data_IF_603663292466
#
_entry.id   IF_603663292466
#
_cell.length_a   1.000
_cell.length_b   1.000
_cell.length_c   1.000
_cell.angle_alpha   90.00
_cell.angle_beta   90.00
_cell.angle_gamma   90.00
#
_symmetry.space_group_name_H-M   'P 1'
#
loop_
_entity.id
_entity.type
_entity.pdbx_description
1 polymer ?
#
# COMPACT_ATOMS: atom_id res chain seq x y z
N UNK A 1 47.95 -4.14 -2.78
CA UNK A 1 47.24 -3.41 -3.78
C UNK A 1 45.86 -3.98 -4.33
N UNK A 2 44.93 -3.51 -4.74
CA UNK A 2 43.95 -4.21 -5.10
C UNK A 2 43.16 -5.06 -3.53
N UNK A 3 41.93 -4.66 -3.52
CA UNK A 3 41.44 -3.67 -3.71
C UNK A 3 39.66 -4.07 -2.84
N UNK A 4 39.28 -3.84 -1.61
CA UNK A 4 38.27 -4.41 -0.81
C UNK A 4 37.16 -4.45 -1.69
N UNK A 5 36.16 -5.18 -1.61
CA UNK A 5 34.53 -5.18 -2.03
C UNK A 5 33.81 -3.25 -1.33
N UNK A 6 33.85 -2.72 -2.32
CA UNK A 6 33.17 -1.84 -1.88
C UNK A 6 31.67 -2.16 -1.08
N UNK A 7 32.21 -2.12 0.08
CA UNK A 7 30.90 -1.94 1.17
C UNK A 7 29.96 -0.77 0.54
N UNK A 8 28.50 -0.70 -0.44
CA UNK A 8 28.07 0.54 -0.62
C UNK A 8 27.35 0.53 0.49
N UNK A 9 27.67 1.13 1.44
CA UNK A 9 27.06 1.92 2.43
C UNK A 9 25.74 2.87 2.28
N UNK A 10 25.00 1.63 1.97
CA UNK A 10 23.76 2.40 1.76
C UNK A 10 23.16 4.06 2.34
N UNK A 11 22.92 4.80 1.86
CA UNK A 11 22.71 6.31 2.20
C UNK A 11 21.16 5.91 3.06
N UNK A 12 21.26 6.37 4.53
CA UNK A 12 19.89 6.69 4.77
C UNK A 12 18.94 7.91 3.90
N UNK A 13 18.28 7.15 2.53
CA UNK A 13 17.49 8.08 1.98
C UNK A 13 15.97 7.54 2.31
N UNK A 14 15.48 8.36 3.74
CA UNK A 14 13.84 8.69 3.34
C UNK A 14 13.39 7.18 2.87
N UNK A 15 13.42 6.10 3.64
CA UNK A 15 12.43 5.17 3.48
C UNK A 15 11.54 4.82 4.23
N UNK A 16 10.12 5.18 3.73
CA UNK A 16 8.53 5.63 3.98
C UNK A 16 7.99 4.14 4.89
N UNK A 17 7.59 4.39 6.31
CA UNK A 17 7.18 3.98 6.99
C UNK A 17 5.59 3.18 7.12
N UNK A 18 5.23 2.06 7.01
CA UNK A 18 4.37 1.52 6.90
C UNK A 18 3.80 1.30 8.65
N UNK A 19 3.11 1.52 9.39
CA UNK A 19 2.92 1.31 10.86
C UNK A 19 2.43 0.35 11.26
N UNK A 20 2.50 -0.60 10.39
CA UNK A 20 1.82 -2.06 10.53
C UNK A 20 2.15 -2.71 11.97
N UNK A 21 1.48 -3.38 12.79
CA UNK A 21 1.38 -3.99 13.78
C UNK A 21 2.50 -5.08 13.66
N UNK A 22 3.66 -5.58 14.30
CA UNK A 22 4.21 -6.93 14.33
C UNK A 22 3.34 -8.48 13.94
N UNK A 23 3.06 -8.41 14.60
CA UNK A 23 1.52 -9.27 14.02
C UNK A 23 1.23 -9.26 12.65
N UNK A 24 0.88 -7.83 12.50
CA UNK A 24 0.07 -7.96 10.66
C UNK A 24 1.32 -8.16 9.72
N UNK A 25 2.65 -7.23 10.22
CA UNK A 25 3.59 -8.10 9.28
C UNK A 25 4.10 -9.51 8.78
N UNK A 26 3.84 -10.19 10.14
CA UNK A 26 4.05 -11.29 9.74
C UNK A 26 3.18 -12.51 9.23
N UNK A 27 1.72 -11.73 9.43
CA UNK A 27 0.73 -12.65 9.50
C UNK A 27 0.17 -12.40 7.92
N UNK A 28 0.36 -10.78 7.17
CA UNK A 28 0.04 -10.91 5.93
C UNK A 28 0.83 -11.56 5.28
N UNK A 29 2.28 -11.60 5.93
CA UNK A 29 2.79 -13.04 4.57
C UNK A 29 3.24 -12.33 3.07
N UNK A 30 2.86 -11.40 2.73
CA UNK A 30 2.97 -10.95 1.72
C UNK A 30 4.31 -9.60 1.89
N UNK A 31 5.23 -10.24 1.42
CA UNK A 31 6.77 -9.95 1.47
C UNK A 31 6.59 -9.76 0.14
N UNK A 32 7.09 -7.99 -0.40
CA UNK A 32 7.64 -7.67 -2.02
C UNK A 32 9.13 -8.88 -2.37
N UNK A 33 8.72 -9.85 -2.94
CA UNK A 33 8.15 -9.32 -4.53
C UNK A 33 7.00 -10.07 -4.31
N UNK A 34 6.45 -11.48 -3.40
CA UNK A 34 5.09 -12.29 -3.79
C UNK A 34 3.61 -11.45 -3.50
N UNK A 35 3.82 -10.85 -4.82
CA UNK A 35 2.57 -9.81 -4.49
C UNK A 35 1.13 -11.01 -4.85
N UNK A 36 0.19 -10.98 -4.26
CA UNK A 36 -0.89 -12.14 -4.69
C UNK A 36 -1.97 -11.66 -6.25
N UNK A 37 -1.26 -10.17 -6.83
CA UNK A 37 -1.82 -9.66 -7.70
C UNK A 37 -1.42 -8.84 -8.62
N UNK A 38 -1.44 -8.97 -10.34
CA UNK A 38 -0.46 -8.17 -11.27
C UNK A 38 -0.63 -6.62 -10.63
N UNK A 39 0.50 -6.05 -10.63
CA UNK A 39 1.38 -4.87 -10.58
C UNK A 39 0.93 -4.25 -12.62
N UNK A 40 0.12 -2.95 -12.33
CA UNK A 40 0.13 -2.32 -13.80
C UNK A 40 1.45 -1.20 -13.70
N UNK A 41 0.66 -0.73 -14.15
CA UNK A 41 1.82 1.03 -14.31
C UNK A 41 1.48 1.93 -13.11
N UNK A 42 2.99 1.88 -12.99
CA UNK A 42 3.27 3.33 -11.61
C UNK A 42 3.09 4.89 -12.31
N UNK A 43 2.52 5.49 -12.46
CA UNK A 43 2.13 6.71 -12.59
C UNK A 43 2.25 8.30 -11.47
N UNK A 44 3.57 8.40 -11.46
CA UNK A 44 4.45 9.34 -10.94
C UNK A 44 3.81 11.04 -11.43
N UNK A 45 3.16 11.73 -10.45
CA UNK A 45 2.47 13.41 -10.43
C UNK A 45 2.88 14.06 -9.81
N UNK A 46 2.89 15.39 -9.99
CA UNK A 46 3.33 16.57 -9.32
C UNK A 46 4.47 17.35 -9.81
N UNK A 47 5.55 17.53 -9.45
CA UNK A 47 6.73 17.85 -9.22
C UNK A 47 8.13 17.71 -8.54
N UNK A 48 8.04 16.42 -8.98
CA UNK A 48 9.10 15.63 -8.70
C UNK A 48 10.45 16.18 -9.10
N UNK A 49 11.66 16.17 -8.30
CA UNK A 49 13.13 16.59 -8.47
C UNK A 49 13.61 15.32 -9.11
N UNK A 50 14.49 15.68 -10.21
CA UNK A 50 15.38 14.69 -11.03
C UNK A 50 15.97 13.78 -10.24
N UNK A 51 16.75 14.17 -9.17
CA UNK A 51 17.42 13.52 -8.45
C UNK A 51 16.43 12.14 -7.66
N UNK A 52 15.06 12.76 -7.41
CA UNK A 52 14.17 11.60 -6.93
C UNK A 52 14.31 10.66 -7.86
N UNK A 53 13.34 10.93 -9.02
CA UNK A 53 13.14 9.88 -10.46
C UNK A 53 14.16 8.66 -10.45
N UNK A 54 15.63 9.84 -10.54
CA UNK A 54 16.40 9.21 -10.90
C UNK A 54 17.23 7.88 -9.62
N UNK A 55 16.51 7.94 -8.63
CA UNK A 55 17.01 7.14 -7.78
C UNK A 55 15.99 5.75 -7.12
N UNK A 56 16.77 4.71 -6.20
CA UNK A 56 15.39 3.98 -6.29
C UNK A 56 13.88 4.86 -5.14
N UNK A 57 14.41 5.96 -4.83
CA UNK A 57 13.10 6.04 -4.35
C UNK A 57 11.76 6.26 -4.91
N UNK A 58 11.49 6.32 -6.16
CA UNK A 58 10.07 5.87 -6.75
C UNK A 58 9.60 4.51 -6.20
N UNK A 59 10.64 3.19 -6.63
CA UNK A 59 10.04 1.99 -6.68
C UNK A 59 10.37 1.65 -4.75
N UNK A 60 10.76 2.52 -3.83
CA UNK A 60 10.47 2.68 -2.29
C UNK A 60 9.17 2.81 -1.97
N UNK A 61 8.66 3.67 -2.86
CA UNK A 61 7.63 4.30 -2.70
C UNK A 61 6.36 3.11 -3.02
N UNK A 62 6.61 2.99 -4.13
CA UNK A 62 5.61 2.22 -4.75
C UNK A 62 5.83 0.73 -3.70
N UNK A 63 6.54 0.21 -3.35
CA UNK A 63 6.70 -0.98 -2.33
C UNK A 63 6.03 -0.79 -1.03
N UNK A 64 6.25 0.89 -0.56
CA UNK A 64 5.67 1.15 0.43
C UNK A 64 3.85 1.17 0.80
N UNK A 65 3.35 1.86 -0.66
CA UNK A 65 1.84 1.78 -1.08
C UNK A 65 1.45 0.78 -0.97
N UNK A 66 1.98 -0.48 -1.51
CA UNK A 66 1.42 -1.40 -2.27
C UNK A 66 1.44 -2.51 -0.44
N UNK A 67 2.07 -2.54 0.11
CA UNK A 67 2.45 -2.99 1.74
C UNK A 67 1.00 -1.94 2.83
N UNK A 68 1.03 -1.00 2.78
CA UNK A 68 0.19 -0.32 3.44
C UNK A 68 -1.33 -0.87 2.75
N UNK A 69 -1.43 -0.99 1.18
CA UNK A 69 -2.84 -1.74 0.97
C UNK A 69 -2.96 -3.12 1.15
N UNK A 70 -2.14 -3.73 1.17
CA UNK A 70 -2.01 -5.14 1.81
C UNK A 70 -2.37 -5.00 3.14
N UNK A 71 -1.89 -4.71 4.04
CA UNK A 71 -2.17 -4.60 5.19
C UNK A 71 -3.67 -3.98 5.76
N UNK A 72 -4.21 -3.45 5.34
CA UNK A 72 -5.23 -3.00 5.35
C UNK A 72 -5.92 -3.74 4.71
N UNK A 73 -6.24 -4.75 3.66
CA UNK A 73 -6.88 -5.72 3.58
C UNK A 73 -6.99 -6.94 4.13
N UNK A 74 -5.72 -7.31 4.41
CA UNK A 74 -5.76 -7.95 5.91
C UNK A 74 -6.30 -7.81 6.49
N UNK A 75 -6.60 -6.58 7.33
CA UNK A 75 -6.74 -6.26 8.75
C UNK A 75 -8.29 -6.12 8.57
N UNK A 76 -8.43 -6.01 7.56
CA UNK A 76 -10.73 -5.93 7.42
C UNK A 76 -10.67 -6.99 6.90
N UNK A 77 -10.36 -7.98 6.56
CA UNK A 77 -10.74 -9.78 6.16
C UNK A 77 -10.71 -10.14 7.52
N UNK A 78 -9.58 -9.85 8.20
CA UNK A 78 -9.42 -10.70 9.32
C UNK A 78 -10.10 -9.82 10.52
N UNK A 79 -11.11 -9.00 10.62
CA UNK A 79 -11.90 -8.40 11.45
C UNK A 79 -11.02 -7.51 12.17
N UNK A 80 -9.69 -7.31 11.99
CA UNK A 80 -9.04 -6.72 13.71
C UNK A 80 -9.10 -5.38 12.80
N UNK A 81 -9.98 -4.62 13.73
CA UNK A 81 -10.24 -3.37 14.09
C UNK A 81 -9.03 -2.27 14.76
N UNK A 82 -8.60 -2.91 15.69
CA UNK A 82 -7.12 -2.92 16.33
C UNK A 82 -5.89 -2.54 15.20
N UNK A 83 -5.77 -3.79 14.19
CA UNK A 83 -4.95 -3.21 13.56
C UNK A 83 -5.11 -2.06 12.14
N UNK A 84 -6.29 -2.04 12.16
CA UNK A 84 -6.87 -0.64 10.87
C UNK A 84 -6.79 0.38 11.96
N UNK A 85 -7.07 0.45 12.92
CA UNK A 85 -6.89 2.02 13.38
C UNK A 85 -5.38 2.78 13.69
N UNK A 86 -4.89 1.71 13.41
CA UNK A 86 -2.75 1.76 13.11
C UNK A 86 -2.36 2.21 12.29
N UNK A 87 -2.95 1.90 11.06
CA UNK A 87 -2.64 2.36 9.62
C UNK A 87 -3.30 3.06 8.64
N UNK A 88 -4.68 3.44 9.65
CA UNK A 88 -6.21 4.00 8.40
C UNK A 88 -6.47 5.06 10.15
N UNK A 89 -6.40 5.37 11.00
CA UNK A 89 -6.66 6.52 12.21
C UNK A 89 -8.16 7.23 12.23
N UNK A 90 -7.77 7.49 10.66
CA UNK A 90 -8.85 8.85 10.09
C UNK A 90 -9.93 7.90 9.43
N UNK A 91 -10.33 6.88 9.24
CA UNK A 91 -10.84 6.44 7.98
C UNK A 91 -11.78 5.12 9.00
N UNK A 92 -13.21 5.22 9.01
CA UNK A 92 -13.94 4.40 9.66
C UNK A 92 -13.88 3.38 9.23
N UNK A 93 -13.91 2.12 10.51
CA UNK A 93 -13.62 0.06 10.04
C UNK A 93 -15.00 0.11 9.41
N UNK A 94 -16.12 0.71 9.40
CA UNK A 94 -17.23 0.57 8.65
C UNK A 94 -17.17 0.39 7.27
N UNK A 95 -16.47 1.30 6.51
CA UNK A 95 -15.65 1.69 5.40
C UNK A 95 -15.01 0.53 4.28
N UNK A 96 -14.84 -0.73 5.50
CA UNK A 96 -14.54 -1.93 5.00
C UNK A 96 -15.09 -2.79 4.98
N UNK A 97 -17.04 -2.75 5.92
CA UNK A 97 -17.69 -3.72 6.47
C UNK A 97 -17.59 -5.08 5.27
N UNK A 98 -17.89 -5.11 4.06
CA UNK A 98 -17.64 -5.79 2.80
C UNK A 98 -16.71 -7.05 2.46
N UNK A 99 -15.52 -6.51 3.50
CA UNK A 99 -14.11 -7.52 3.42
C UNK A 99 -14.01 -8.31 4.56
N UNK A 100 -15.04 -8.17 5.61
CA UNK A 100 -14.77 -8.67 6.82
C UNK A 100 -15.26 -10.13 6.81
N UNK A 101 -14.72 -10.89 7.47
CA UNK A 101 -14.37 -12.38 7.38
C UNK A 101 -14.32 -12.84 5.71
N UNK A 102 -14.45 -12.43 4.62
CA UNK A 102 -14.25 -12.86 3.48
C UNK A 102 -12.55 -13.72 3.60
N UNK A 103 -13.09 -14.50 2.56
CA UNK A 103 -11.87 -15.61 2.69
C UNK A 103 -10.74 -15.52 1.71
N UNK A 104 -10.99 -14.44 0.84
CA UNK A 104 -9.88 -14.22 -0.47
C UNK A 104 -10.68 -13.16 -1.07
N UNK A 105 -9.09 -11.87 -1.71
CA UNK A 105 -9.72 -11.08 -2.02
C UNK A 105 -9.00 -11.38 -3.73
N UNK A 106 -10.04 -11.64 -4.93
CA UNK A 106 -9.36 -11.57 -6.60
C UNK A 106 -8.89 -10.44 -6.98
N UNK A 107 -8.07 -9.85 -7.77
CA UNK A 107 -7.82 -8.93 -8.53
C UNK A 107 -8.32 -9.41 -9.93
N UNK A 108 -9.18 -8.40 -10.50
CA UNK A 108 -9.87 -8.69 -12.07
C UNK A 108 -9.00 -7.90 -12.97
N UNK A 109 -8.27 -6.52 -12.23
CA UNK A 109 -7.32 -5.84 -13.24
C UNK A 109 -5.54 -5.82 -12.32
N UNK A 110 -5.05 -5.26 -13.12
CA UNK A 110 -3.97 -4.60 -12.26
C UNK A 110 -4.23 -3.86 -11.40
N UNK A 111 -3.01 -3.69 -10.66
CA UNK A 111 -3.29 -2.77 -9.52
C UNK A 111 -2.09 -1.82 -10.06
N UNK A 112 -2.83 -0.22 -10.23
CA UNK A 112 -2.10 0.56 -10.63
C UNK A 112 -2.06 1.77 -9.82
N UNK A 113 -0.64 1.82 -8.99
CA UNK A 113 -0.91 3.22 -8.10
C UNK A 113 -0.23 4.05 -8.61
N UNK A 114 -0.83 5.34 -8.13
CA UNK A 114 -0.88 7.04 -8.48
C UNK A 114 -0.02 7.57 -7.03
N UNK A 115 1.56 8.08 -7.93
CA UNK A 115 2.10 8.70 -6.52
C UNK A 115 2.23 9.80 -6.80
N UNK A 116 1.78 10.70 -5.59
CA UNK A 116 2.27 12.58 -6.36
C UNK A 116 3.09 12.56 -5.29
N UNK A 117 4.24 13.56 -5.91
CA UNK A 117 5.58 14.37 -5.27
C UNK A 117 5.24 15.23 -5.83
N UNK A 118 6.35 16.22 -4.64
CA UNK A 118 6.76 17.43 -4.18
C UNK A 118 8.13 17.27 -3.98
N UNK A 119 9.46 18.05 -4.73
CA UNK A 119 10.36 17.99 -4.92
C UNK A 119 11.06 16.34 -4.17
N UNK A 120 11.64 16.33 -3.18
CA UNK A 120 11.56 14.50 -2.90
C UNK A 120 11.01 13.98 -2.01
N UNK A 121 9.35 14.53 -1.56
CA UNK A 121 8.65 13.88 -0.79
C UNK A 121 7.62 13.69 -1.39
N UNK A 122 7.30 12.82 -0.90
CA UNK A 122 5.70 11.58 -1.64
C UNK A 122 4.88 11.92 -0.63
N UNK A 123 3.95 12.79 -1.20
CA UNK A 123 2.76 13.21 -0.20
C UNK A 123 1.46 12.52 -0.33
N UNK A 124 0.90 12.12 -1.51
CA UNK A 124 -0.34 11.18 -1.54
C UNK A 124 0.06 10.01 -2.46
N UNK A 125 -0.57 8.66 -2.35
CA UNK A 125 -1.20 7.98 -2.73
C UNK A 125 -2.57 7.59 -3.20
N UNK A 126 -2.77 6.83 -4.54
CA UNK A 126 -4.30 6.36 -4.54
C UNK A 126 -3.78 5.08 -5.75
N UNK A 127 -4.43 4.32 -5.09
CA UNK A 127 -4.74 2.83 -5.59
C UNK A 127 -6.52 2.40 -5.96
N UNK A 128 -6.16 2.30 -7.79
CA UNK A 128 -7.39 2.22 -8.12
C UNK A 128 -7.72 0.46 -9.10
N UNK A 129 -8.47 -0.36 -8.34
CA UNK A 129 -8.57 -1.38 -8.64
C UNK A 129 -9.76 -2.21 -8.67
N UNK A 130 -10.16 -3.17 -9.66
CA UNK A 130 -11.43 -4.44 -9.60
C UNK A 130 -11.03 -5.45 -8.58
N UNK A 131 -11.71 -5.78 -7.50
CA UNK A 131 -11.41 -6.64 -6.52
C UNK A 131 -12.70 -7.86 -6.85
N UNK A 132 -12.40 -8.82 -6.94
CA UNK A 132 -13.77 -9.80 -6.48
C UNK A 132 -13.29 -10.67 -5.10
N UNK A 133 -14.80 -10.25 -4.21
CA UNK A 133 -14.93 -11.27 -2.85
C UNK A 133 -14.97 -12.21 -2.85
N UNK A 134 -15.02 -13.23 -2.23
CA UNK A 134 -15.43 -14.51 -1.84
C UNK A 134 -15.63 -14.60 -0.43
N UNK A 135 -16.63 -15.28 -0.18
CA UNK A 135 -16.90 -15.50 1.36
C UNK A 135 -17.74 -14.35 2.22
N UNK A 136 -17.97 -13.74 3.19
CA UNK A 136 -18.14 -13.18 3.96
C UNK A 136 -19.54 -12.71 4.25
N UNK A 137 -20.04 -11.33 4.28
CA UNK A 137 -21.22 -10.78 4.45
C UNK A 137 -21.63 -10.48 3.15
N UNK A 138 -20.70 -9.77 2.31
CA UNK A 138 -21.05 -9.53 1.21
C UNK A 138 -20.26 -9.61 0.27
N UNK A 139 -20.18 -10.95 -0.88
CA UNK A 139 -19.44 -11.53 -1.61
C UNK A 139 -19.87 -10.93 -2.86
N UNK A 140 -19.01 -10.99 -3.89
CA UNK A 140 -19.19 -10.24 -5.05
C UNK A 140 -18.07 -9.37 -5.37
N UNK A 141 -18.28 -8.48 -6.94
CA UNK A 141 -17.23 -7.76 -7.58
C UNK A 141 -17.60 -6.41 -7.25
N UNK A 142 -16.07 -6.04 -7.14
CA UNK A 142 -16.42 -4.14 -6.23
C UNK A 142 -15.08 -2.90 -7.03
N UNK A 143 -15.26 -1.88 -7.04
CA UNK A 143 -14.59 -1.33 -7.73
C UNK A 143 -13.93 -0.81 -6.33
N UNK A 144 -12.71 -0.57 -6.32
CA UNK A 144 -12.50 -0.16 -4.87
C UNK A 144 -10.96 1.09 -5.28
N UNK A 145 -11.18 2.39 -4.70
CA UNK A 145 -10.54 3.34 -4.68
C UNK A 145 -9.50 3.21 -2.93
N UNK A 146 -8.56 3.22 -2.67
CA UNK A 146 -7.71 3.75 -1.40
C UNK A 146 -6.95 5.17 -2.14
N UNK A 147 -7.12 5.58 -0.77
CA UNK A 147 -5.80 6.58 -0.57
C UNK A 147 -5.31 7.12 0.42
N UNK A 148 -3.83 7.24 0.60
CA UNK A 148 -2.84 7.33 1.34
C UNK A 148 -2.34 7.97 1.22
N UNK A 149 -1.65 8.30 2.55
CA UNK A 149 -0.66 10.03 2.37
C UNK A 149 0.84 9.55 3.56
N UNK A 150 1.39 10.20 2.97
CA UNK A 150 2.88 10.02 3.93
C UNK A 150 3.16 11.64 4.76
N UNK A 151 2.70 11.67 6.13
CA UNK A 151 3.54 12.18 6.86
C UNK A 151 4.09 11.69 7.48
N UNK A 152 5.28 12.95 7.82
CA UNK A 152 6.85 12.63 8.27
C UNK A 152 7.45 11.78 8.01
N UNK A 153 7.25 10.49 6.64
CA UNK A 153 7.81 9.41 6.34
C UNK A 153 6.85 8.43 6.79
N UNK A 154 5.66 8.56 7.57
CA UNK A 154 4.57 7.31 8.04
C UNK A 154 3.56 7.70 7.37
N UNK A 155 3.38 6.06 6.59
CA UNK A 155 2.00 6.02 5.63
C UNK A 155 0.74 5.53 6.64
N UNK A 156 -0.24 6.32 6.21
CA UNK A 156 -1.79 6.41 6.55
C UNK A 156 -2.47 5.84 4.92
N UNK A 157 -3.45 5.23 5.89
CA UNK A 157 -4.80 5.18 4.37
C UNK A 157 -5.72 6.48 5.50
N UNK A 158 -6.09 7.16 4.52
CA UNK A 158 -6.70 8.64 4.15
C UNK A 158 -7.78 8.51 3.48
N UNK A 159 -8.55 7.68 2.64
CA UNK A 159 -9.87 7.13 2.15
C UNK A 159 -10.17 5.19 1.86
N UNK A 160 -10.80 5.10 1.81
CA UNK A 160 -11.26 3.68 1.42
C UNK A 160 -12.86 3.54 1.13
N UNK A 161 -13.08 3.53 -0.50
CA UNK A 161 -14.38 3.65 -1.16
C UNK A 161 -14.41 2.04 -1.61
N UNK A 162 -15.61 1.20 -1.34
CA UNK A 162 -15.77 0.50 -2.31
C UNK A 162 -17.39 0.54 -2.76
N UNK A 163 -17.58 0.37 -3.88
CA UNK A 163 -18.65 0.35 -4.70
C UNK A 163 -18.81 -1.03 -5.11
N UNK A 164 -19.73 -1.68 -4.99
CA UNK A 164 -20.29 -3.16 -5.74
C UNK A 164 -20.75 -2.82 -7.18
N UNK A 165 -20.38 -3.95 -8.31
CA UNK A 165 -19.75 -3.57 -9.65
C UNK A 165 -21.03 -4.85 -10.20
#
# INVERSE_FOLDING_TARGET
PHGAPVSGSLRPGSVLVVPAPPALAQAAGFHFPYLPFPLGTLVIQGTPQSAWTQSTAPTDAEVAAITLYQDAIYAAMHGRNDWWNQIAPKVAYSSVSQLVGSSKVGYLNAVDPVITVKGTSVTNFQIVTTIAITGGPEPGHYSLTVGESANDRIMTVTSWTMNKI
#
